data_IF_258499855103
#
_entry.id   IF_258499855103
#
_cell.length_a   1.000
_cell.length_b   1.000
_cell.length_c   1.000
_cell.angle_alpha   90.00
_cell.angle_beta   90.00
_cell.angle_gamma   90.00
#
_symmetry.space_group_name_H-M   'P 1'
#
loop_
_entity.id
_entity.type
_entity.pdbx_description
1 polymer ?
#
# COMPACT_ATOMS: atom_id res chain seq x y z
N UNK A 1 -0.34 -15.43 -3.44
CA UNK A 1 -0.59 -14.47 -2.68
C UNK A 1 -1.90 -13.47 -2.47
N UNK A 2 -1.86 -12.59 -1.76
CA UNK A 2 -3.22 -11.66 -1.58
C UNK A 2 -3.49 -11.33 -2.74
N UNK A 3 -2.79 -10.67 -4.24
CA UNK A 3 -3.31 -10.07 -5.18
C UNK A 3 -4.01 -10.79 -6.01
N UNK A 4 -3.34 -12.56 -6.03
CA UNK A 4 -3.85 -13.60 -7.32
C UNK A 4 -5.24 -14.03 -6.79
N UNK A 5 -5.60 -13.84 -4.88
CA UNK A 5 -7.21 -13.94 -5.00
C UNK A 5 -7.73 -12.73 -5.24
N UNK A 6 -7.12 -11.84 -5.02
CA UNK A 6 -8.36 -10.40 -5.37
C UNK A 6 -8.71 -10.32 -7.07
N UNK A 7 -7.24 -11.04 -7.78
CA UNK A 7 -7.76 -11.21 -9.21
C UNK A 7 -8.85 -12.22 -9.66
N UNK A 8 -8.46 -12.89 -9.11
CA UNK A 8 -9.45 -14.23 -9.03
C UNK A 8 -10.86 -14.13 -8.81
N UNK A 9 -11.27 -13.46 -7.75
CA UNK A 9 -12.50 -12.97 -7.17
C UNK A 9 -12.68 -11.50 -7.41
N UNK A 10 -12.45 -11.02 -8.39
CA UNK A 10 -12.76 -9.25 -9.13
C UNK A 10 -12.83 -8.44 -7.57
N UNK A 11 -12.05 -9.05 -6.84
CA UNK A 11 -11.82 -8.11 -4.95
C UNK A 11 -11.10 -6.76 -5.12
N UNK A 12 -11.09 -5.51 -4.78
CA UNK A 12 -10.24 -4.56 -4.36
C UNK A 12 -9.17 -5.07 -2.76
N UNK A 13 -7.86 -4.80 -3.20
CA UNK A 13 -7.31 -4.42 -2.18
C UNK A 13 -6.55 -3.06 -1.93
N UNK A 14 -7.02 -2.33 -0.72
CA UNK A 14 -7.06 -1.10 -0.11
C UNK A 14 -5.73 -1.51 0.88
N UNK A 15 -4.33 -0.84 0.40
CA UNK A 15 -3.70 -0.32 1.16
C UNK A 15 -3.50 0.71 2.04
N UNK A 16 -3.84 0.84 3.25
CA UNK A 16 -3.65 2.33 3.81
C UNK A 16 -2.10 2.40 4.23
N UNK A 17 -1.05 3.00 3.33
CA UNK A 17 0.55 3.14 3.63
C UNK A 17 0.76 4.96 4.32
N UNK A 18 -0.20 4.80 4.89
CA UNK A 18 0.00 6.29 5.84
C UNK A 18 1.47 6.34 6.68
N UNK A 19 1.87 5.13 7.15
CA UNK A 19 3.46 5.29 7.66
C UNK A 19 4.42 4.54 7.01
N UNK A 20 4.46 4.12 5.85
CA UNK A 20 5.46 4.13 5.13
C UNK A 20 6.82 4.34 4.95
N UNK A 21 6.54 5.57 5.56
CA UNK A 21 8.25 6.23 5.93
C UNK A 21 8.29 5.61 7.27
N UNK A 22 8.29 5.38 8.10
CA UNK A 22 7.95 4.62 9.53
C UNK A 22 8.48 3.30 10.11
N UNK A 23 9.34 2.87 9.19
CA UNK A 23 9.71 1.57 9.57
C UNK A 23 11.02 1.30 10.09
N UNK A 24 11.14 0.40 11.32
CA UNK A 24 12.50 0.33 11.82
C UNK A 24 13.20 -1.14 11.32
N UNK A 25 14.37 -1.03 11.49
CA UNK A 25 15.54 -1.68 10.83
C UNK A 25 15.80 -1.73 10.09
N UNK A 26 15.75 -1.00 9.57
CA UNK A 26 16.68 -0.80 8.08
C UNK A 26 15.78 -1.39 6.96
N UNK A 27 14.96 -2.39 6.80
CA UNK A 27 13.95 -2.30 5.98
C UNK A 27 13.01 -1.37 5.39
N UNK A 28 12.63 -1.49 4.22
CA UNK A 28 11.47 -0.48 3.45
C UNK A 28 10.36 -1.24 3.60
N UNK A 29 9.25 -0.28 4.01
CA UNK A 29 8.19 -1.04 3.42
C UNK A 29 7.83 -1.84 2.11
N UNK A 30 7.21 -2.90 2.21
CA UNK A 30 6.95 -3.11 0.86
C UNK A 30 5.50 -2.86 0.70
N UNK A 31 5.39 -2.17 -0.63
CA UNK A 31 4.09 -1.07 -1.06
C UNK A 31 3.17 -2.51 -1.57
N UNK A 32 1.88 -2.05 -1.65
CA UNK A 32 0.75 -2.70 -2.46
C UNK A 32 1.15 -2.40 -4.11
N UNK A 33 1.83 -1.04 -4.13
CA UNK A 33 2.10 -0.57 -5.66
C UNK A 33 2.81 -1.16 -6.48
N UNK A 34 4.23 -2.06 -5.99
CA UNK A 34 4.79 -3.15 -6.57
C UNK A 34 4.52 -3.81 -6.58
N UNK A 35 3.26 -4.69 -6.79
CA UNK A 35 2.65 -5.37 -7.38
C UNK A 35 1.68 -5.27 -8.57
N UNK A 36 1.79 -3.44 -8.72
CA UNK A 36 0.70 -2.98 -10.29
C UNK A 36 0.56 -3.91 -11.34
N UNK A 37 2.35 -4.07 -11.39
CA UNK A 37 2.37 -4.84 -13.16
C UNK A 37 1.41 -5.96 -12.97
N UNK A 38 0.84 -6.73 -11.87
CA UNK A 38 0.44 -8.07 -11.76
C UNK A 38 -0.82 -7.59 -11.70
N UNK A 39 -1.76 -6.94 -10.81
CA UNK A 39 -3.19 -6.57 -10.16
C UNK A 39 -3.43 -5.11 -9.93
N UNK A 40 -2.46 -4.21 -10.59
CA UNK A 40 -2.92 -2.80 -10.58
C UNK A 40 -4.38 -2.25 -10.61
N UNK A 41 -5.13 -2.99 -11.68
CA UNK A 41 -6.94 -2.54 -11.68
C UNK A 41 -7.04 -3.29 -10.15
N UNK A 42 -7.27 -3.99 -9.32
CA UNK A 42 -7.23 -4.44 -8.26
C UNK A 42 -6.84 -3.89 -7.17
N UNK A 43 -6.17 -2.75 -7.10
CA UNK A 43 -4.86 -2.15 -6.16
C UNK A 43 -5.27 -0.98 -5.98
N UNK A 44 -5.53 -0.81 -4.61
CA UNK A 44 -5.92 1.18 -4.10
C UNK A 44 -4.69 1.24 -3.17
N UNK A 45 -3.52 2.32 -3.15
CA UNK A 45 -2.93 2.32 -2.33
C UNK A 45 -3.29 3.60 -1.71
N UNK A 46 -3.01 4.13 -0.55
CA UNK A 46 -3.91 5.38 0.24
C UNK A 46 -2.89 5.62 1.18
N UNK A 47 -2.15 7.31 0.47
CA UNK A 47 -0.71 7.36 1.68
C UNK A 47 -2.04 9.17 2.39
N UNK A 48 -0.30 9.41 3.43
CA UNK A 48 -0.83 10.75 3.88
C UNK A 48 0.45 11.89 3.92
N UNK A 49 -0.27 12.93 3.89
CA UNK A 49 0.97 13.87 4.38
C UNK A 49 1.05 13.92 6.09
N UNK A 50 0.07 14.05 7.08
CA UNK A 50 -0.04 14.37 8.16
C UNK A 50 1.06 13.40 8.75
N UNK A 51 1.17 12.03 8.15
CA UNK A 51 2.08 11.28 9.80
C UNK A 51 3.39 11.33 8.84
N UNK A 52 4.04 11.78 7.24
CA UNK A 52 4.88 11.93 7.02
C UNK A 52 5.56 13.35 6.89
N UNK A 53 4.40 13.94 7.29
CA UNK A 53 5.42 15.50 7.43
C UNK A 53 4.90 15.97 9.00
N UNK A 54 4.27 15.51 9.51
CA UNK A 54 4.00 15.88 11.37
C UNK A 54 3.27 16.92 11.28
N UNK A 55 2.59 17.36 9.82
CA UNK A 55 1.27 18.29 10.01
C UNK A 55 -0.05 17.33 9.74
N UNK A 56 -0.84 17.45 10.83
CA UNK A 56 -1.98 17.46 11.52
C UNK A 56 -2.75 18.65 11.61
N UNK A 57 -3.96 19.00 11.12
CA UNK A 57 -4.00 20.40 11.14
C UNK A 57 -4.08 21.21 13.03
#
# INVERSE_FOLDING_TARGET
>A
MLVDVAQKHDLFLIGDEAYREFVYGGEKLQSFGEFADRAGDNIIVIDTVSKRFSACG
#
